data_IF_088376459656
#
_entry.id   IF_088376459656
#
_cell.length_a   1.000
_cell.length_b   1.000
_cell.length_c   1.000
_cell.angle_alpha   90.00
_cell.angle_beta   90.00
_cell.angle_gamma   90.00
#
_symmetry.space_group_name_H-M   'P 1'
#
loop_
_entity.id
_entity.type
_entity.pdbx_description
1 polymer ?
#
# COMPACT_ATOMS: atom_id res chain seq x y z
N UNK A 1 -20.23 -18.08 -43.05
CA UNK A 1 -18.73 -17.84 -43.03
C UNK A 1 -18.38 -19.20 -42.24
N UNK A 2 -18.11 -19.83 -42.66
CA UNK A 2 -17.11 -21.43 -41.91
C UNK A 2 -17.97 -22.04 -41.19
N UNK A 3 -18.82 -23.51 -41.23
CA UNK A 3 -18.67 -24.20 -41.83
C UNK A 3 -17.56 -25.38 -41.10
N UNK A 4 -18.24 -26.09 -40.25
CA UNK A 4 -17.23 -27.29 -39.95
C UNK A 4 -17.19 -28.16 -40.68
N UNK A 5 -15.95 -28.71 -40.97
CA UNK A 5 -15.88 -30.09 -41.75
C UNK A 5 -15.90 -31.59 -40.75
N UNK A 6 -16.97 -32.39 -40.59
CA UNK A 6 -16.69 -33.27 -40.17
C UNK A 6 -15.83 -34.25 -41.21
N UNK A 7 -14.54 -35.17 -40.24
CA UNK A 7 -13.75 -35.71 -41.23
C UNK A 7 -14.01 -36.89 -40.63
N UNK A 8 -14.63 -38.09 -41.13
CA UNK A 8 -14.69 -39.06 -41.48
C UNK A 8 -13.45 -39.88 -42.30
N UNK A 9 -12.98 -40.92 -42.04
CA UNK A 9 -12.58 -41.67 -42.96
C UNK A 9 -11.61 -42.17 -41.85
N UNK A 10 -11.67 -43.55 -41.44
CA UNK A 10 -11.75 -44.86 -42.39
C UNK A 10 -9.83 -45.43 -41.59
N UNK A 11 -10.25 -46.36 -40.60
CA UNK A 11 -9.15 -47.30 -40.44
C UNK A 11 -8.83 -48.16 -41.56
N UNK A 12 -7.28 -47.56 -42.24
CA UNK A 12 -6.68 -48.68 -42.68
C UNK A 12 -5.29 -49.01 -42.61
N UNK A 13 -4.74 -50.34 -41.96
CA UNK A 13 -3.79 -50.95 -41.21
C UNK A 13 -2.37 -50.92 -42.42
N UNK A 14 -1.76 -49.86 -42.04
CA UNK A 14 -0.07 -49.97 -42.93
C UNK A 14 0.44 -49.00 -43.28
N UNK A 15 0.61 -47.90 -42.07
CA UNK A 15 2.30 -47.04 -42.02
C UNK A 15 2.87 -47.28 -40.63
N UNK A 16 3.99 -47.52 -40.20
CA UNK A 16 4.07 -47.41 -38.75
C UNK A 16 4.41 -45.89 -38.84
N UNK A 17 3.66 -45.18 -37.36
CA UNK A 17 4.28 -43.65 -36.89
C UNK A 17 5.33 -44.53 -36.52
N UNK A 18 6.32 -43.85 -36.01
CA UNK A 18 7.92 -43.83 -35.34
C UNK A 18 7.73 -43.89 -33.94
N UNK A 19 7.51 -45.33 -33.43
CA UNK A 19 7.08 -45.26 -31.84
C UNK A 19 8.68 -45.06 -31.18
N UNK A 20 9.00 -44.31 -30.96
CA UNK A 20 10.11 -44.13 -30.03
C UNK A 20 9.65 -45.79 -29.02
N UNK A 21 10.66 -46.45 -29.56
CA UNK A 21 11.04 -47.82 -28.68
C UNK A 21 11.34 -47.64 -27.23
N UNK A 22 10.99 -47.14 -26.40
CA UNK A 22 11.66 -46.74 -25.13
C UNK A 22 10.86 -47.85 -23.73
N UNK A 23 9.73 -48.26 -23.85
CA UNK A 23 8.68 -48.93 -23.09
C UNK A 23 8.08 -50.14 -23.13
N UNK A 24 9.17 -51.35 -23.72
CA UNK A 24 8.25 -52.64 -23.52
C UNK A 24 8.21 -53.20 -22.04
N UNK A 25 6.75 -53.25 -21.19
CA UNK A 25 6.91 -53.67 -19.89
C UNK A 25 6.72 -55.12 -19.80
N UNK A 26 6.93 -55.98 -20.86
CA UNK A 26 7.44 -57.18 -20.81
C UNK A 26 8.81 -57.61 -21.35
N UNK A 27 10.37 -56.67 -21.53
CA UNK A 27 11.07 -56.70 -20.74
C UNK A 27 11.53 -56.76 -19.42
N UNK A 28 11.02 -57.05 -18.06
CA UNK A 28 11.41 -57.36 -17.19
C UNK A 28 12.96 -57.15 -17.14
N UNK A 29 14.09 -56.66 -16.30
CA UNK A 29 15.37 -57.55 -16.12
C UNK A 29 14.96 -58.59 -15.14
N UNK A 30 15.24 -59.77 -15.57
CA UNK A 30 15.40 -61.13 -14.81
C UNK A 30 16.62 -60.69 -13.94
N UNK A 31 16.49 -61.01 -12.53
CA UNK A 31 17.79 -60.85 -11.63
C UNK A 31 18.18 -59.48 -10.78
N UNK A 32 16.89 -59.23 -10.34
CA UNK A 32 17.53 -58.75 -9.06
C UNK A 32 16.40 -57.86 -8.01
N UNK A 33 15.95 -58.47 -7.53
CA UNK A 33 15.06 -57.74 -6.39
C UNK A 33 15.74 -57.31 -5.45
N UNK A 34 17.48 -57.11 -5.09
CA UNK A 34 18.25 -56.38 -4.26
C UNK A 34 18.42 -55.50 -4.82
N UNK A 35 18.69 -54.64 -6.12
CA UNK A 35 18.89 -53.26 -7.14
C UNK A 35 17.45 -52.64 -6.77
N UNK A 36 16.29 -52.99 -7.02
CA UNK A 36 15.41 -52.04 -7.26
C UNK A 36 14.81 -51.64 -5.90
N UNK A 37 15.28 -52.26 -4.57
CA UNK A 37 14.70 -52.02 -3.02
C UNK A 37 16.11 -51.06 -2.94
N UNK A 38 17.22 -51.04 -3.47
CA UNK A 38 18.53 -49.62 -3.38
C UNK A 38 17.86 -49.14 -3.92
N UNK A 39 17.63 -49.03 -4.77
CA UNK A 39 17.07 -47.94 -5.67
C UNK A 39 15.80 -46.79 -4.71
N UNK A 40 15.43 -47.51 -4.64
CA UNK A 40 14.36 -47.02 -3.46
C UNK A 40 14.50 -46.39 -2.11
N UNK A 41 15.49 -47.16 -1.76
CA UNK A 41 16.37 -46.99 -0.40
C UNK A 41 17.09 -45.53 -0.59
N UNK A 42 17.64 -45.65 -1.85
CA UNK A 42 18.67 -43.98 -2.44
C UNK A 42 17.74 -42.86 -2.22
N UNK A 43 16.84 -43.73 -3.35
CA UNK A 43 15.74 -41.66 -3.23
C UNK A 43 15.35 -41.41 -2.33
N UNK A 44 14.70 -42.30 -1.06
CA UNK A 44 14.04 -42.30 0.18
C UNK A 44 15.24 -40.99 0.88
N UNK A 45 16.40 -41.53 0.99
CA UNK A 45 17.82 -40.99 1.54
C UNK A 45 17.90 -39.92 0.98
N UNK A 46 17.74 -39.53 -0.08
CA UNK A 46 17.63 -38.67 -1.04
C UNK A 46 16.91 -37.42 -0.21
N UNK A 47 15.67 -37.83 -0.35
CA UNK A 47 14.47 -37.09 0.06
C UNK A 47 14.67 -36.52 1.10
N UNK A 48 14.64 -37.22 1.80
CA UNK A 48 15.15 -36.65 3.40
C UNK A 48 16.29 -35.92 3.78
N UNK A 49 17.43 -36.12 2.84
CA UNK A 49 18.59 -35.03 3.06
C UNK A 49 17.78 -33.99 2.36
N UNK A 50 17.38 -33.83 1.63
CA UNK A 50 16.41 -32.82 0.28
C UNK A 50 15.63 -32.18 1.61
N UNK A 51 15.12 -32.42 2.54
CA UNK A 51 13.62 -32.30 3.45
C UNK A 51 14.78 -31.15 4.95
N UNK A 52 15.79 -32.10 5.20
CA UNK A 52 16.56 -31.97 6.08
C UNK A 52 17.08 -30.51 5.90
N UNK A 53 17.70 -29.55 4.80
CA UNK A 53 18.41 -29.49 3.97
C UNK A 53 17.44 -28.00 4.15
N UNK A 54 16.38 -28.34 2.99
CA UNK A 54 15.40 -27.59 3.13
C UNK A 54 14.87 -26.75 4.85
N UNK A 55 15.00 -27.56 5.46
CA UNK A 55 14.20 -27.46 6.83
C UNK A 55 15.56 -26.70 7.36
N UNK A 56 16.55 -27.17 7.86
CA UNK A 56 17.72 -26.31 7.96
C UNK A 56 17.81 -24.94 6.94
N UNK A 57 17.57 -24.58 6.12
CA UNK A 57 17.64 -23.37 5.37
C UNK A 57 16.05 -22.40 5.85
N UNK A 58 14.91 -23.18 5.45
CA UNK A 58 13.97 -22.07 6.60
C UNK A 58 14.25 -21.94 7.58
N UNK A 59 14.83 -22.68 8.71
CA UNK A 59 14.93 -22.39 9.80
C UNK A 59 16.40 -21.59 10.41
N UNK A 60 17.24 -21.49 9.36
CA UNK A 60 18.68 -20.33 9.27
C UNK A 60 17.81 -19.04 8.74
N UNK A 61 17.18 -18.67 7.26
CA UNK A 61 16.85 -17.88 7.23
C UNK A 61 16.00 -17.22 7.99
N UNK A 62 14.77 -18.07 8.67
CA UNK A 62 13.69 -17.84 8.98
C UNK A 62 12.37 -17.25 8.62
N UNK A 63 11.49 -17.72 9.42
CA UNK A 63 10.40 -16.54 9.06
C UNK A 63 10.29 -15.73 9.60
N UNK A 64 10.46 -14.08 9.03
CA UNK A 64 10.77 -12.76 9.95
C UNK A 64 10.34 -13.08 11.13
N UNK A 65 10.81 -12.98 12.59
CA UNK A 65 10.45 -13.29 13.31
C UNK A 65 11.16 -12.10 14.48
N UNK A 66 11.51 -11.25 13.65
CA UNK A 66 12.07 -9.71 14.04
C UNK A 66 10.61 -8.56 13.76
N UNK A 67 10.14 -8.72 15.05
CA UNK A 67 9.12 -8.11 15.34
C UNK A 67 9.29 -6.57 15.16
N UNK A 68 8.66 -5.50 14.19
CA UNK A 68 9.09 -4.19 13.92
C UNK A 68 9.09 -3.47 14.86
N UNK A 69 10.00 -2.92 15.07
CA UNK A 69 10.32 -1.32 16.39
C UNK A 69 9.69 -0.66 16.06
N UNK A 70 8.23 -0.19 17.00
CA UNK A 70 7.20 0.86 16.95
C UNK A 70 8.05 1.96 17.53
N UNK A 71 9.06 2.22 17.51
CA UNK A 71 10.44 3.44 18.01
C UNK A 71 9.34 4.52 18.88
N UNK A 72 8.83 3.44 20.36
CA UNK A 72 8.33 4.29 21.23
C UNK A 72 6.81 5.34 20.56
N UNK A 73 6.59 5.25 19.61
CA UNK A 73 5.14 5.31 19.03
C UNK A 73 3.73 5.04 19.72
N UNK A 74 2.63 5.49 20.24
CA UNK A 74 1.56 5.04 20.90
C UNK A 74 0.35 6.03 20.20
N UNK A 75 -0.69 5.45 20.01
CA UNK A 75 -1.89 5.70 20.04
C UNK A 75 -2.11 6.22 21.54
N UNK A 76 -2.13 6.63 21.98
CA UNK A 76 -2.68 7.59 23.29
C UNK A 76 -4.54 7.82 23.22
N UNK A 77 -5.06 8.25 24.04
CA UNK A 77 -6.24 8.34 24.66
C UNK A 77 -6.95 9.22 23.51
N UNK A 78 -6.13 10.10 22.86
CA UNK A 78 -7.02 10.86 21.88
C UNK A 78 -5.24 11.52 20.71
N UNK A 79 -5.30 10.41 19.82
CA UNK A 79 -4.57 10.12 18.89
C UNK A 79 -4.19 11.31 17.46
N UNK A 80 -5.66 11.59 17.38
CA UNK A 80 -5.73 13.08 16.55
C UNK A 80 -5.11 14.61 17.11
N UNK A 81 -5.35 14.20 18.53
CA UNK A 81 -4.69 15.63 19.21
C UNK A 81 -3.68 15.55 18.42
N UNK A 82 -2.35 14.97 17.98
CA UNK A 82 -1.66 15.17 17.33
C UNK A 82 -1.23 15.71 16.06
N UNK A 83 -2.66 16.18 15.32
CA UNK A 83 -2.71 16.72 13.66
C UNK A 83 -3.13 18.31 14.84
N UNK A 84 -2.08 18.51 14.80
CA UNK A 84 -1.93 20.46 15.28
C UNK A 84 -2.21 21.55 14.34
N UNK A 85 -1.53 20.98 13.17
CA UNK A 85 -1.42 21.59 11.57
C UNK A 85 -1.10 22.92 12.16
N UNK A 86 0.32 23.02 12.44
CA UNK A 86 0.53 24.42 12.60
C UNK A 86 1.24 25.31 11.57
N UNK A 87 1.29 24.87 10.40
CA UNK A 87 2.06 25.59 9.10
C UNK A 87 0.89 25.59 8.33
N UNK A 88 0.77 24.61 8.36
CA UNK A 88 -1.19 24.74 7.23
C UNK A 88 -2.04 25.66 7.97
N UNK A 89 -2.45 25.53 9.05
CA UNK A 89 -3.36 26.49 9.63
C UNK A 89 -2.70 28.03 9.74
N UNK A 90 -1.58 28.25 9.35
CA UNK A 90 -0.53 29.63 9.39
C UNK A 90 -1.03 29.80 7.78
N UNK A 91 -0.95 29.24 7.15
CA UNK A 91 -0.96 29.71 5.41
C UNK A 91 -2.30 29.77 4.71
N UNK A 92 -3.05 28.43 5.21
CA UNK A 92 -4.57 27.71 4.42
C UNK A 92 -5.58 28.39 5.34
N UNK A 93 -5.57 28.49 6.66
CA UNK A 93 -6.65 28.85 7.30
C UNK A 93 -7.10 27.90 8.49
N UNK A 94 -7.74 28.85 9.53
CA UNK A 94 -7.74 27.95 10.42
C UNK A 94 -8.26 26.35 10.53
N UNK A 95 -8.42 25.38 11.60
CA UNK A 95 -8.93 24.58 11.31
C UNK A 95 -10.66 24.60 11.91
N UNK A 96 -11.26 24.48 11.48
CA UNK A 96 -12.59 24.80 11.74
C UNK A 96 -13.18 24.23 13.01
N UNK A 97 -12.93 22.96 12.89
CA UNK A 97 -13.83 22.19 14.43
C UNK A 97 -12.09 21.57 14.96
N UNK A 98 -11.60 20.39 16.62
CA UNK A 98 -10.93 19.82 16.37
C UNK A 98 -10.90 18.55 15.82
N UNK A 99 -9.80 18.09 15.17
CA UNK A 99 -9.05 16.72 14.63
C UNK A 99 -10.20 15.74 15.16
N UNK A 100 -10.95 14.99 14.63
CA UNK A 100 -11.97 13.53 14.70
C UNK A 100 -11.80 12.55 14.03
N UNK A 101 -12.10 11.52 14.66
CA UNK A 101 -11.76 10.21 14.34
C UNK A 101 -12.85 9.42 13.64
N UNK A 102 -12.28 9.34 12.33
CA UNK A 102 -13.42 8.86 11.34
C UNK A 102 -12.50 7.85 10.34
N UNK A 103 -13.28 6.53 10.03
CA UNK A 103 -14.28 5.76 10.46
C UNK A 103 -14.05 5.43 12.33
N UNK A 104 -13.09 5.27 12.79
CA UNK A 104 -12.56 4.88 14.06
C UNK A 104 -11.35 4.60 14.22
N UNK A 105 -11.23 3.62 15.06
CA UNK A 105 -9.87 3.66 16.02
C UNK A 105 -9.98 1.97 15.46
N UNK A 106 -8.54 1.14 15.58
CA UNK A 106 -8.51 -0.31 15.00
C UNK A 106 -7.20 -0.15 16.69
N UNK A 107 -7.64 -1.40 17.66
CA UNK A 107 -6.59 -1.53 18.41
C UNK A 107 -6.60 -3.30 18.35
N UNK A 108 -5.51 -3.57 17.83
CA UNK A 108 -4.69 -5.30 17.92
C UNK A 108 -4.00 -6.10 17.70
N UNK A 109 -3.55 -6.69 18.52
CA UNK A 109 -2.56 -7.38 18.78
C UNK A 109 -1.47 -7.17 17.66
N UNK A 110 -1.86 -7.21 16.56
CA UNK A 110 -0.76 -7.13 15.37
C UNK A 110 -0.78 -5.81 15.15
N UNK A 111 -1.72 -4.71 15.14
CA UNK A 111 -1.52 -3.29 14.16
C UNK A 111 -2.44 -2.91 15.29
N UNK A 112 -2.35 -1.63 15.53
CA UNK A 112 -3.06 -0.49 15.62
C UNK A 112 -3.24 0.89 14.92
N UNK A 113 -4.76 1.47 14.57
CA UNK A 113 -4.64 2.20 13.47
C UNK A 113 -5.44 2.83 13.49
N UNK A 114 -5.41 4.70 13.30
CA UNK A 114 -6.31 5.27 13.87
C UNK A 114 -6.70 6.11 12.64
N UNK A 115 -7.63 6.86 12.05
CA UNK A 115 -7.97 7.57 10.99
C UNK A 115 -8.18 9.20 11.70
N UNK A 116 -7.84 10.08 11.09
CA UNK A 116 -8.18 11.42 11.98
C UNK A 116 -8.28 12.47 10.18
N UNK A 117 -9.66 13.04 10.74
CA UNK A 117 -10.05 14.04 9.84
C UNK A 117 -10.09 15.37 10.34
N UNK A 118 -9.94 17.03 9.44
CA UNK A 118 -10.48 17.75 10.05
C UNK A 118 -10.40 18.59 8.74
N UNK A 119 -11.17 19.65 8.84
CA UNK A 119 -11.39 20.82 7.71
C UNK A 119 -10.74 21.85 8.11
N UNK A 120 -10.08 22.76 7.14
CA UNK A 120 -9.34 24.13 7.31
C UNK A 120 -10.37 24.74 6.69
N UNK A 121 -10.78 25.74 7.32
CA UNK A 121 -11.59 27.34 6.22
C UNK A 121 -11.39 28.63 7.39
N UNK A 122 -11.50 29.74 6.87
CA UNK A 122 -12.03 29.87 5.08
C UNK A 122 -10.63 29.89 4.46
N UNK A 123 -10.54 28.78 3.57
CA UNK A 123 -9.42 29.24 2.48
C UNK A 123 -9.51 30.17 1.46
N UNK A 124 -8.79 31.09 1.32
CA UNK A 124 -8.56 32.23 0.66
C UNK A 124 -7.69 32.24 -0.78
N UNK A 125 -7.92 32.16 -1.80
CA UNK A 125 -7.26 31.52 -2.69
C UNK A 125 -6.43 33.29 -2.82
N UNK A 126 -5.08 32.79 -3.03
CA UNK A 126 -4.05 34.43 -3.02
C UNK A 126 -4.07 34.56 -4.81
N UNK A 127 -4.80 35.92 -5.27
CA UNK A 127 -4.76 36.32 -6.77
C UNK A 127 -5.59 35.77 -7.12
N UNK A 128 -6.70 35.26 -7.19
CA UNK A 128 -7.08 34.75 -8.61
C UNK A 128 -9.09 35.68 -8.09
N UNK A 129 -9.78 35.75 -9.05
CA UNK A 129 -11.30 36.26 -8.53
C UNK A 129 -11.58 35.01 -7.82
N UNK A 130 -12.33 35.80 -6.74
CA UNK A 130 -13.01 35.17 -5.52
C UNK A 130 -13.96 34.38 -6.34
N UNK A 131 -14.17 32.79 -5.37
CA UNK A 131 -14.84 31.78 -6.31
C UNK A 131 -16.49 32.44 -6.22
N UNK A 132 -17.34 32.46 -7.55
CA UNK A 132 -18.91 33.15 -7.82
C UNK A 132 -19.48 33.26 -6.54
N UNK A 133 -20.13 34.13 -6.57
CA UNK A 133 -21.19 34.38 -5.36
C UNK A 133 -22.00 33.24 -5.20
N UNK A 134 -21.34 32.30 -4.15
CA UNK A 134 -22.16 31.64 -3.14
C UNK A 134 -21.50 29.74 -3.47
N UNK A 135 -19.87 29.97 -4.17
CA UNK A 135 -18.88 29.28 -3.83
C UNK A 135 -18.03 29.31 -2.73
N UNK A 136 -17.63 28.46 -1.91
CA UNK A 136 -17.07 28.28 -0.49
C UNK A 136 -15.93 27.16 -0.85
N UNK A 137 -14.82 27.48 -0.60
CA UNK A 137 -13.30 26.49 -0.45
C UNK A 137 -13.09 25.92 0.90
N UNK A 138 -12.48 24.98 1.42
CA UNK A 138 -12.12 24.16 2.72
C UNK A 138 -11.24 23.28 1.97
N UNK A 139 -9.57 22.97 2.82
CA UNK A 139 -9.11 22.21 2.84
C UNK A 139 -9.40 21.30 3.61
N UNK A 140 -9.76 19.63 3.50
CA UNK A 140 -9.82 18.76 4.44
C UNK A 140 -8.34 18.05 4.38
N UNK A 141 -8.48 17.85 5.50
CA UNK A 141 -6.72 17.21 5.62
C UNK A 141 -6.92 15.95 7.28
N UNK A 142 -6.63 15.13 6.39
CA UNK A 142 -6.87 13.63 6.94
C UNK A 142 -5.27 12.70 7.11
N UNK A 143 -5.40 12.05 8.26
CA UNK A 143 -4.43 11.29 9.21
C UNK A 143 -4.23 10.16 9.21
N UNK A 144 -3.63 9.26 8.33
CA UNK A 144 -3.79 7.62 9.23
C UNK A 144 -2.43 7.31 9.57
N UNK A 145 -2.49 6.77 11.10
CA UNK A 145 -1.45 6.39 12.15
C UNK A 145 -2.03 4.55 12.24
N UNK A 146 -1.15 4.29 11.45
CA UNK A 146 -0.74 2.52 11.32
C UNK A 146 0.41 1.41 12.54
N UNK A 147 0.24 1.10 13.60
CA UNK A 147 1.25 0.93 14.37
C UNK A 147 1.82 -1.10 14.18
N UNK A 148 2.12 -1.07 12.89
CA UNK A 148 2.74 -2.66 13.03
C UNK A 148 3.52 -3.13 13.98
N UNK A 149 2.51 -4.64 14.63
CA UNK A 149 3.31 -5.06 16.25
C UNK A 149 4.20 -6.32 15.30
N UNK A 150 3.56 -6.67 14.70
CA UNK A 150 3.91 -8.17 14.24
C UNK A 150 4.39 -8.21 13.00
N UNK A 151 3.84 -7.12 12.08
CA UNK A 151 4.88 -7.70 10.32
C UNK A 151 5.15 -6.47 10.28
N UNK A 152 6.47 -6.81 9.67
CA UNK A 152 7.32 -5.52 8.73
C UNK A 152 6.70 -4.63 7.93
N UNK A 153 6.16 -3.47 7.92
CA UNK A 153 5.23 -2.32 6.93
C UNK A 153 6.09 -1.95 5.56
N UNK A 154 7.52 -1.95 6.00
CA UNK A 154 8.90 -1.84 4.84
C UNK A 154 8.10 -2.45 3.25
N UNK A 155 8.12 -3.43 3.03
CA UNK A 155 8.05 -3.71 1.94
C UNK A 155 6.39 -3.18 1.10
N UNK A 156 5.41 -3.47 2.17
CA UNK A 156 4.00 -2.92 1.22
C UNK A 156 4.02 -1.21 1.10
N UNK A 157 5.06 -0.55 2.18
CA UNK A 157 5.19 0.88 2.29
C UNK A 157 5.71 1.60 0.79
N UNK A 158 7.30 0.83 0.73
CA UNK A 158 7.51 1.06 -0.83
C UNK A 158 6.96 0.62 -1.96
N UNK A 159 5.93 -0.44 -1.85
CA UNK A 159 4.80 -0.84 -3.39
C UNK A 159 4.13 0.25 -3.08
N UNK A 160 3.60 0.81 -2.48
CA UNK A 160 2.15 1.14 -2.24
C UNK A 160 2.19 2.65 -2.57
N UNK A 161 3.09 3.62 -1.60
CA UNK A 161 3.23 5.08 -2.10
C UNK A 161 3.74 5.41 -3.21
N UNK A 162 4.33 4.98 -4.16
CA UNK A 162 4.58 4.73 -4.81
C UNK A 162 4.00 4.58 -6.60
N UNK A 163 2.51 4.31 -5.77
CA UNK A 163 1.35 4.00 -6.78
C UNK A 163 0.04 4.11 -6.55
N UNK A 164 -0.26 4.36 -5.61
CA UNK A 164 -1.63 4.56 -4.76
C UNK A 164 -1.32 5.46 -3.58
N UNK A 165 -2.58 6.24 -3.49
CA UNK A 165 -2.82 7.66 -2.54
C UNK A 165 -3.12 5.98 -1.38
N UNK A 166 -3.78 7.04 -0.30
CA UNK A 166 -4.59 6.27 0.82
C UNK A 166 -6.39 6.45 0.35
N UNK A 167 -6.60 6.34 -0.39
CA UNK A 167 -7.89 6.14 -1.28
C UNK A 167 -7.54 5.27 -2.17
N UNK A 168 -6.98 4.97 -2.45
CA UNK A 168 -6.79 4.01 -3.76
C UNK A 168 -6.51 4.59 -5.14
N UNK A 169 -6.53 5.85 -5.46
CA UNK A 169 -6.39 6.87 -6.40
C UNK A 169 -4.54 6.66 -7.11
N UNK A 170 -4.79 6.39 -8.60
CA UNK A 170 -3.36 6.71 -9.21
C UNK A 170 -2.22 8.16 -9.20
N UNK A 171 -1.16 7.57 -8.57
CA UNK A 171 -0.16 8.62 -8.24
C UNK A 171 0.14 9.26 -9.42
N UNK A 172 0.26 10.68 -9.43
CA UNK A 172 0.80 11.68 -10.37
C UNK A 172 2.14 12.05 -10.36
N UNK A 173 2.36 12.09 -8.82
CA UNK A 173 4.35 12.53 -8.82
C UNK A 173 4.59 11.78 -7.73
N UNK A 174 5.72 11.44 -7.43
CA UNK A 174 6.39 10.79 -5.87
C UNK A 174 7.44 11.69 -6.11
N UNK A 175 7.74 12.17 -4.77
CA UNK A 175 9.40 12.73 -4.22
C UNK A 175 9.60 12.56 -3.02
N UNK A 176 11.18 11.54 -3.26
CA UNK A 176 11.56 11.48 -1.59
C UNK A 176 11.99 12.36 -0.66
N UNK A 177 11.28 12.73 0.60
CA UNK A 177 12.14 12.90 1.69
C UNK A 177 12.72 13.38 2.52
N UNK A 178 14.18 13.73 2.86
CA UNK A 178 15.00 13.40 3.40
C UNK A 178 15.15 13.85 4.80
N UNK A 179 15.59 12.81 6.10
CA UNK A 179 15.40 13.72 7.40
C UNK A 179 14.23 13.12 7.93
N UNK A 180 12.99 12.67 7.68
CA UNK A 180 11.87 12.42 7.91
C UNK A 180 11.52 10.65 7.86
N UNK A 181 11.78 10.30 9.24
CA UNK A 181 11.39 8.42 9.26
C UNK A 181 12.78 7.89 8.86
N UNK A 182 12.83 6.47 8.49
CA UNK A 182 13.43 5.84 7.73
C UNK A 182 13.58 6.00 6.75
N UNK A 183 11.95 5.97 5.67
CA UNK A 183 11.73 6.51 4.72
C UNK A 183 10.66 7.38 4.21
N UNK A 184 10.33 8.45 4.01
CA UNK A 184 9.29 9.16 3.20
C UNK A 184 9.20 9.65 1.82
N UNK A 185 7.80 9.90 1.28
CA UNK A 185 7.34 10.40 0.33
C UNK A 185 6.27 11.64 0.33
N UNK A 186 6.81 12.12 -0.44
CA UNK A 186 5.92 13.36 -0.86
C UNK A 186 5.11 13.20 -2.02
N UNK A 187 3.67 12.35 -1.89
CA UNK A 187 2.95 11.98 -3.20
C UNK A 187 1.97 13.12 -3.83
N UNK A 188 1.72 13.47 -4.44
CA UNK A 188 1.05 14.23 -5.41
C UNK A 188 0.76 13.50 -6.47
N UNK A 189 -1.77 13.74 -6.00
CA UNK A 189 -2.28 13.07 -6.69
C UNK A 189 -2.93 13.81 -8.14
N UNK A 190 -2.92 14.73 -7.62
CA UNK A 190 -3.17 15.68 -8.73
C UNK A 190 -3.39 17.44 -8.19
N UNK A 191 -4.12 18.19 -8.89
CA UNK A 191 -3.12 19.78 -8.63
C UNK A 191 -4.34 20.12 -7.24
N UNK A 192 -5.30 19.36 -7.02
CA UNK A 192 -6.15 19.30 -5.72
C UNK A 192 -5.45 18.32 -4.59
N UNK A 193 -4.83 17.71 -4.82
CA UNK A 193 -4.62 16.64 -3.67
C UNK A 193 -3.16 16.03 -3.48
N UNK A 194 -3.13 16.01 -2.45
CA UNK A 194 -1.20 16.15 -1.83
C UNK A 194 -1.32 14.81 -0.41
N UNK A 195 -0.38 14.24 -0.40
CA UNK A 195 -0.05 13.37 0.86
C UNK A 195 1.51 13.11 1.39
N UNK A 196 1.88 13.51 2.46
CA UNK A 196 2.95 12.61 2.74
C UNK A 196 3.09 11.47 3.63
N UNK A 197 3.54 10.32 3.34
CA UNK A 197 3.62 8.91 4.12
C UNK A 197 5.06 9.12 4.43
N UNK A 198 4.98 8.65 5.46
CA UNK A 198 6.28 8.40 6.45
C UNK A 198 6.23 6.53 7.28
N UNK A 199 7.35 6.23 6.78
CA UNK A 199 7.93 4.76 7.61
C UNK A 199 8.98 5.19 8.23
N UNK A 200 8.71 5.08 9.94
CA UNK A 200 9.74 4.99 11.20
C UNK A 200 9.40 3.49 11.92
N UNK A 201 10.22 2.60 11.43
CA UNK A 201 10.35 1.70 12.10
C UNK A 201 8.89 0.85 11.67
N UNK A 202 8.13 0.28 12.66
CA UNK A 202 6.71 -0.04 12.30
C UNK A 202 5.60 0.65 12.50
N UNK A 203 6.26 2.29 12.49
CA UNK A 203 5.03 3.05 12.56
C UNK A 203 4.91 3.69 10.66
N UNK A 204 4.07 3.59 10.13
CA UNK A 204 3.65 4.08 9.32
C UNK A 204 2.39 4.97 9.80
N UNK A 205 3.26 6.05 9.11
CA UNK A 205 1.92 7.78 9.18
C UNK A 205 2.03 8.42 7.82
N UNK A 206 0.66 8.67 7.62
CA UNK A 206 0.01 9.30 6.27
C UNK A 206 -0.35 10.56 6.73
N UNK A 207 0.11 11.78 6.28
CA UNK A 207 -1.00 12.88 5.94
C UNK A 207 -1.16 13.53 4.67
N UNK A 208 -2.80 13.46 4.61
CA UNK A 208 -3.25 14.34 3.18
C UNK A 208 -3.78 15.21 2.86
N UNK A 209 -3.92 15.69 1.98
CA UNK A 209 -4.63 17.42 2.11
C UNK A 209 -5.25 17.66 0.64
N UNK A 210 -6.91 17.36 0.57
CA UNK A 210 -7.18 17.77 -0.49
C UNK A 210 -8.05 19.05 -0.83
N UNK A 211 -8.45 19.74 -1.45
CA UNK A 211 -8.96 20.65 -1.71
C UNK A 211 -10.73 21.04 -2.10
N UNK A 212 -11.47 21.22 -1.92
CA UNK A 212 -12.99 20.97 -1.88
C UNK A 212 -13.78 22.51 -2.03
N UNK A 213 -14.31 22.10 -3.64
CA UNK A 213 -15.07 23.50 -3.33
C UNK A 213 -16.71 23.22 -3.12
N UNK A 214 -17.58 23.83 -2.59
CA UNK A 214 -18.75 23.98 -2.43
C UNK A 214 -19.34 25.01 -2.57
N UNK A 215 -20.88 24.74 -3.05
CA UNK A 215 -21.68 25.89 -3.97
C UNK A 215 -22.56 25.70 -2.97
N UNK A 216 -23.46 27.18 -2.30
CA UNK A 216 -24.00 27.26 -1.16
C UNK A 216 -25.60 28.13 -2.18
N UNK A 217 -26.28 27.10 -2.84
CA UNK A 217 -27.15 27.64 -3.64
C UNK A 217 -27.83 26.01 -4.63
N UNK A 218 -29.12 26.47 -4.91
CA UNK A 218 -29.96 24.99 -5.23
C UNK A 218 -29.32 24.64 -6.62
N UNK A 219 -28.96 25.88 -7.61
CA UNK A 219 -28.33 25.54 -8.77
C UNK A 219 -26.96 26.13 -9.09
N UNK A 220 -26.01 25.04 -9.08
CA UNK A 220 -24.32 25.54 -8.75
C UNK A 220 -24.36 26.50 -10.42
N UNK A 221 -23.79 27.69 -10.73
CA UNK A 221 -23.51 28.34 -12.01
C UNK A 221 -23.09 27.65 -13.09
N UNK A 222 -23.54 27.03 -14.13
CA UNK A 222 -22.75 26.55 -15.46
C UNK A 222 -21.44 27.33 -15.58
N UNK A 223 -19.94 26.50 -15.46
CA UNK A 223 -18.95 27.03 -15.82
C UNK A 223 -17.64 25.82 -14.98
N UNK A 224 -16.66 25.81 -15.59
CA UNK A 224 -15.69 25.05 -14.68
C UNK A 224 -15.14 26.30 -13.29
N UNK A 225 -15.57 25.81 -12.42
CA UNK A 225 -14.86 26.15 -10.75
C UNK A 225 -13.29 25.66 -10.78
N UNK A 226 -12.69 26.88 -11.19
CA UNK A 226 -11.22 26.92 -10.89
C UNK A 226 -10.20 26.17 -9.42
N UNK A 227 -10.37 25.39 -9.29
CA UNK A 227 -9.93 24.50 -8.29
C UNK A 227 -8.40 24.61 -7.61
N UNK A 228 -8.14 25.62 -6.51
CA UNK A 228 -7.11 25.74 -6.12
C UNK A 228 -5.71 24.86 -6.35
N UNK A 229 -4.40 25.18 -6.50
CA UNK A 229 -3.20 23.63 -6.94
C UNK A 229 -2.89 24.24 -5.12
N UNK A 230 -2.62 22.49 -5.31
CA UNK A 230 -2.12 22.50 -3.31
C UNK A 230 -0.54 22.62 -3.49
N UNK A 231 0.20 23.03 -4.73
CA UNK A 231 1.85 22.42 -4.60
C UNK A 231 2.29 24.06 -3.68
N UNK A 232 1.82 24.79 -3.61
CA UNK A 232 2.14 26.03 -2.59
C UNK A 232 2.54 25.92 -1.30
N UNK A 233 1.43 24.48 -0.54
CA UNK A 233 1.50 24.12 0.68
C UNK A 233 2.17 22.86 0.97
N UNK A 234 2.39 22.27 -0.02
CA UNK A 234 3.09 20.78 0.15
C UNK A 234 4.50 20.83 1.60
N UNK A 235 5.11 22.12 1.47
CA UNK A 235 6.17 22.86 2.04
C UNK A 235 5.66 22.17 3.45
N UNK A 236 4.42 23.51 4.41
CA UNK A 236 4.00 23.51 5.01
C UNK A 236 3.15 22.11 5.40
N UNK A 237 2.87 21.18 4.79
CA UNK A 237 2.45 19.53 4.85
C UNK A 237 3.18 18.92 6.02
N UNK A 238 4.49 18.88 4.91
CA UNK A 238 5.79 18.30 5.36
C UNK A 238 6.45 18.72 6.77
N UNK A 239 6.24 20.07 7.22
CA UNK A 239 6.70 20.42 8.37
C UNK A 239 5.68 19.86 9.56
N UNK A 240 4.19 19.69 9.29
CA UNK A 240 3.33 19.27 10.34
C UNK A 240 3.29 18.04 10.01
N UNK A 241 3.89 17.10 8.61
CA UNK A 241 4.35 15.92 9.06
C UNK A 241 5.54 15.16 10.38
N UNK A 242 6.40 16.39 10.11
CA UNK A 242 7.13 16.15 11.41
C UNK A 242 6.99 16.60 12.84
N UNK A 243 5.94 17.82 12.72
CA UNK A 243 5.39 17.88 14.00
C UNK A 243 4.40 16.90 14.43
N UNK A 244 3.91 16.08 13.85
CA UNK A 244 2.93 14.78 14.09
C UNK A 244 3.90 13.38 14.79
N UNK A 245 4.86 13.48 13.55
CA UNK A 245 5.92 12.65 14.64
C UNK A 245 6.23 12.50 15.47
N UNK A 246 6.73 13.84 15.89
CA UNK A 246 7.38 14.18 16.98
C UNK A 246 6.22 14.23 18.44
N UNK A 247 4.81 14.41 18.16
CA UNK A 247 3.73 14.70 19.04
C UNK A 247 3.02 13.08 19.18
N UNK A 248 3.50 12.18 18.19
CA UNK A 248 2.93 10.28 18.43
C UNK A 248 4.40 9.92 19.44
N UNK A 249 5.39 10.25 19.47
CA UNK A 249 6.04 9.65 20.27
C UNK A 249 6.24 9.93 21.95
N UNK A 250 6.25 9.20 22.29
CA UNK A 250 6.19 9.09 24.15
C UNK A 250 7.58 9.09 24.71
#
# INVERSE_FOLDING_TARGET
MISEPELVGEDEPGAPAEVVSGFDPRQGPAADGRRRGQRLLWGAAGALVASVVWAAAVFAYGFGDGKPDVRGYRLGAKPCAAMKLKALSGSVGKAEHKPTEQPGRVEHPAVDRVDCAVSLAPFKVSGKKQAADGWSTQISVTMRVELHKETDPGPEFEALNTKVDLFGNEVAKVEGIVGLGDSAYLVTLDDASSQVSVLDGGAVITIGMSVSTVYDGEDPPEGETEVPELTPYQGDLISDAHDVLDALKA
#
